data_IF_416995609820
#
_entry.id   IF_416995609820
#
_cell.length_a   1.000
_cell.length_b   1.000
_cell.length_c   1.000
_cell.angle_alpha   90.00
_cell.angle_beta   90.00
_cell.angle_gamma   90.00
#
_symmetry.space_group_name_H-M   'P 1'
#
loop_
_entity.id
_entity.type
_entity.pdbx_description
1 polymer ?
#
# COMPACT_ATOMS: atom_id res chain seq x y z
N UNK A 1 25.51 -20.44 26.55
CA UNK A 1 25.51 -19.36 27.62
C UNK A 1 23.43 -19.26 27.34
N UNK A 2 22.82 -20.32 28.66
CA UNK A 2 21.81 -20.57 28.65
C UNK A 2 21.58 -19.08 29.37
N UNK A 3 20.69 -18.00 28.65
CA UNK A 3 20.03 -17.15 28.87
C UNK A 3 18.99 -17.35 29.77
N UNK A 4 19.20 -16.98 31.35
CA UNK A 4 17.98 -17.04 32.21
C UNK A 4 17.14 -15.68 31.30
N UNK A 5 15.78 -16.31 31.08
CA UNK A 5 14.81 -15.70 30.67
C UNK A 5 13.96 -15.32 32.22
N UNK A 6 14.39 -14.17 32.25
CA UNK A 6 12.85 -13.71 33.38
C UNK A 6 11.53 -13.96 32.97
N UNK A 7 11.37 -14.83 33.39
CA UNK A 7 10.21 -15.11 33.10
C UNK A 7 8.64 -14.28 33.68
N UNK A 8 8.19 -13.36 33.12
CA UNK A 8 6.74 -12.46 33.43
C UNK A 8 5.62 -13.53 33.32
N UNK A 9 5.18 -13.72 34.52
CA UNK A 9 3.94 -14.35 34.86
C UNK A 9 2.80 -13.50 34.95
N UNK A 10 2.00 -12.73 33.82
CA UNK A 10 1.16 -12.11 33.82
C UNK A 10 -0.32 -12.81 33.76
N UNK A 11 -1.18 -12.74 34.61
CA UNK A 11 -2.88 -13.38 34.62
C UNK A 11 -3.19 -12.34 33.11
N UNK A 12 -3.11 -12.72 32.21
CA UNK A 12 -3.78 -12.44 30.98
C UNK A 12 -5.40 -13.07 30.72
N UNK A 13 -6.26 -12.23 30.98
CA UNK A 13 -7.84 -12.70 29.93
C UNK A 13 -7.39 -12.78 28.26
N UNK A 14 -8.19 -13.66 28.32
CA UNK A 14 -8.07 -12.78 26.43
C UNK A 14 -9.39 -12.11 26.39
N UNK A 15 -9.03 -11.52 25.37
CA UNK A 15 -10.22 -10.29 25.27
C UNK A 15 -11.11 -10.87 24.32
N UNK A 16 -12.62 -11.04 24.32
CA UNK A 16 -13.27 -11.65 24.07
C UNK A 16 -14.29 -10.75 23.08
N UNK A 17 -14.17 -9.62 22.84
CA UNK A 17 -14.78 -8.62 21.66
C UNK A 17 -13.51 -8.09 20.52
N UNK A 18 -14.12 -7.58 19.79
CA UNK A 18 -13.09 -7.03 18.61
C UNK A 18 -13.15 -5.59 18.92
N UNK A 19 -12.09 -5.41 19.41
CA UNK A 19 -11.67 -3.96 19.56
C UNK A 19 -11.40 -2.85 17.82
N UNK A 20 -11.87 -1.49 17.91
CA UNK A 20 -12.08 -1.20 16.42
C UNK A 20 -10.72 -0.75 16.27
N UNK A 21 -9.87 -1.10 15.21
CA UNK A 21 -8.88 -0.36 14.77
C UNK A 21 -9.14 0.84 14.57
N UNK A 22 -8.99 1.83 15.43
CA UNK A 22 -9.27 3.04 14.95
C UNK A 22 -8.05 4.26 15.47
N UNK A 23 -7.28 4.82 14.52
CA UNK A 23 -6.47 5.47 14.47
C UNK A 23 -5.32 4.73 14.60
N UNK A 24 -3.76 5.52 14.75
CA UNK A 24 -2.44 5.19 14.15
C UNK A 24 -2.16 4.35 15.38
N UNK A 25 -2.48 4.02 16.56
CA UNK A 25 -2.39 3.54 17.93
C UNK A 25 -2.66 1.85 17.34
N UNK A 26 -3.31 0.94 16.26
CA UNK A 26 -3.81 0.06 15.87
C UNK A 26 -2.82 -0.62 14.47
N UNK A 27 -2.29 0.96 13.97
CA UNK A 27 -1.20 0.93 12.62
C UNK A 27 0.52 0.61 13.30
N UNK A 28 0.60 -0.79 13.52
CA UNK A 28 1.67 -1.17 13.61
C UNK A 28 2.29 -2.57 12.60
N UNK A 29 3.43 -2.36 12.25
CA UNK A 29 4.10 -3.16 10.98
C UNK A 29 4.47 -4.88 12.43
N UNK A 30 4.91 -4.24 13.50
CA UNK A 30 4.82 -5.55 14.23
C UNK A 30 3.62 -5.96 14.76
N UNK A 31 3.29 -7.33 15.44
CA UNK A 31 2.46 -7.81 16.17
C UNK A 31 2.59 -7.22 17.59
N UNK A 32 0.87 -6.48 17.51
CA UNK A 32 1.17 -5.86 19.22
C UNK A 32 0.65 -7.11 19.83
N UNK A 33 1.70 -6.64 21.34
CA UNK A 33 0.65 -7.88 22.35
C UNK A 33 -0.27 -7.14 23.23
N UNK A 34 -1.07 -7.27 23.56
CA UNK A 34 -2.52 -6.35 24.31
C UNK A 34 -2.45 -6.64 25.50
N UNK A 35 -2.22 -6.41 26.47
CA UNK A 35 -1.95 -6.71 28.08
C UNK A 35 -3.25 -6.29 28.86
N UNK A 36 -4.60 -6.78 29.04
CA UNK A 36 -5.14 -5.95 29.84
C UNK A 36 -4.94 -5.93 31.34
N UNK A 37 -4.92 -4.82 32.49
CA UNK A 37 -4.48 -4.85 33.83
C UNK A 37 -5.68 -4.51 34.70
N UNK A 38 -5.60 -5.10 35.91
CA UNK A 38 -7.06 -4.26 36.61
C UNK A 38 -6.79 -3.20 37.05
N UNK A 39 -5.79 -2.66 37.64
CA UNK A 39 -5.27 -1.68 38.65
C UNK A 39 -4.22 -1.03 38.03
N UNK A 40 -3.89 0.00 38.68
CA UNK A 40 -2.26 1.00 38.40
C UNK A 40 -1.38 0.26 38.96
N UNK A 41 -1.55 -0.61 40.07
CA UNK A 41 -0.35 -1.13 41.33
C UNK A 41 -0.13 -1.99 39.44
N UNK A 42 -0.92 -2.95 38.97
CA UNK A 42 -0.70 -4.01 37.86
C UNK A 42 0.34 -3.14 36.79
N UNK A 43 -0.34 -1.90 36.06
CA UNK A 43 0.40 -1.23 35.22
C UNK A 43 1.76 -1.07 35.70
N UNK A 44 2.01 -0.13 36.82
CA UNK A 44 3.87 -0.20 37.09
C UNK A 44 4.11 -1.05 37.11
N UNK A 45 3.79 -2.71 38.17
CA UNK A 45 4.34 -3.80 37.78
C UNK A 45 4.91 -4.10 36.49
N UNK A 46 4.24 -3.78 35.00
CA UNK A 46 4.66 -4.46 33.68
C UNK A 46 5.79 -3.44 33.46
N UNK A 47 5.32 -2.15 34.14
CA UNK A 47 6.70 -0.91 33.31
C UNK A 47 7.96 -1.63 33.94
N UNK A 48 7.77 -1.65 35.16
CA UNK A 48 9.11 -1.87 35.89
C UNK A 48 9.49 -3.49 35.42
N UNK A 49 9.23 -4.23 35.18
CA UNK A 49 9.65 -5.65 34.66
C UNK A 49 10.41 -5.05 32.98
N UNK A 50 9.31 -4.12 32.26
CA UNK A 50 10.14 -3.87 30.95
C UNK A 50 11.62 -3.30 31.08
N UNK A 51 11.48 -1.77 32.21
CA UNK A 51 12.74 -1.25 32.13
C UNK A 51 13.33 -2.10 33.03
N UNK A 52 13.38 -3.66 33.52
CA UNK A 52 14.62 -4.26 34.02
C UNK A 52 14.92 -5.11 32.81
N UNK A 53 14.20 -5.25 32.46
CA UNK A 53 14.11 -6.11 30.45
C UNK A 53 15.27 -5.61 29.78
N UNK A 54 14.74 -4.13 29.82
CA UNK A 54 15.49 -3.48 28.71
C UNK A 54 17.11 -3.40 29.15
N UNK A 55 17.41 -2.53 30.12
CA UNK A 55 18.44 -2.37 31.15
C UNK A 55 19.51 -3.81 30.97
N UNK A 56 19.06 -4.44 31.25
CA UNK A 56 19.69 -6.01 31.14
C UNK A 56 20.09 -6.31 29.62
N UNK A 57 19.23 -5.78 28.56
CA UNK A 57 19.64 -6.06 27.44
C UNK A 57 20.93 -5.11 26.13
N UNK A 58 20.30 -3.96 26.77
CA UNK A 58 20.74 -2.40 26.39
C UNK A 58 21.57 -1.61 27.48
N UNK A 59 22.86 -1.95 28.15
CA UNK A 59 22.89 -1.11 29.24
C UNK A 59 23.13 0.66 28.73
N UNK A 60 22.38 1.42 30.13
CA UNK A 60 22.51 2.71 29.82
C UNK A 60 21.38 3.12 29.02
N UNK A 61 20.40 2.25 28.12
CA UNK A 61 19.66 2.75 27.81
C UNK A 61 18.22 3.04 28.56
N UNK A 62 17.44 4.06 28.40
CA UNK A 62 16.43 4.82 29.10
C UNK A 62 15.35 3.73 28.72
N UNK A 63 14.07 3.54 29.37
CA UNK A 63 12.73 2.66 29.38
C UNK A 63 12.14 3.48 28.04
N UNK A 64 11.55 2.25 27.19
CA UNK A 64 10.21 2.80 26.04
C UNK A 64 9.10 3.36 26.88
N UNK A 65 8.92 4.89 26.37
CA UNK A 65 7.77 5.65 26.93
C UNK A 65 6.47 4.87 26.95
N UNK A 66 5.62 4.84 28.11
CA UNK A 66 3.99 4.65 28.09
C UNK A 66 3.57 5.80 27.13
N UNK A 67 2.73 5.44 26.43
CA UNK A 67 1.83 6.08 25.43
C UNK A 67 0.56 6.38 26.06
N UNK A 68 -0.49 7.17 26.55
CA UNK A 68 -1.75 6.85 26.63
C UNK A 68 -2.50 6.92 25.79
N UNK A 69 -3.35 6.43 25.21
CA UNK A 69 -4.32 6.51 23.92
C UNK A 69 -5.86 6.54 24.65
N UNK A 70 -6.47 7.21 24.64
CA UNK A 70 -8.28 7.71 24.73
C UNK A 70 -9.03 7.84 23.21
N UNK A 71 -10.08 6.47 23.35
CA UNK A 71 -11.05 6.70 22.02
C UNK A 71 -12.25 6.96 22.79
N UNK A 72 -12.82 8.20 22.13
CA UNK A 72 -14.35 8.57 22.59
C UNK A 72 -14.89 8.32 21.22
N UNK A 73 -16.44 8.23 21.46
CA UNK A 73 -17.38 8.80 19.82
C UNK A 73 -18.38 9.45 20.49
N UNK A 74 -17.83 10.85 19.25
CA UNK A 74 -18.51 12.22 19.54
C UNK A 74 -19.98 11.98 18.70
N UNK A 75 -20.96 11.98 19.43
CA UNK A 75 -22.17 12.38 18.65
C UNK A 75 -22.23 14.05 17.87
N UNK A 76 -21.87 14.29 17.49
CA UNK A 76 -21.96 15.98 17.04
C UNK A 76 -20.87 15.89 15.38
N UNK A 77 -21.41 17.17 14.65
CA UNK A 77 -21.46 17.24 13.31
C UNK A 77 -20.00 17.10 12.85
N UNK A 78 -19.75 17.31 11.81
CA UNK A 78 -18.38 17.60 10.80
C UNK A 78 -17.49 18.81 11.59
N UNK A 79 -17.91 19.77 11.38
CA UNK A 79 -17.17 21.02 11.44
C UNK A 79 -16.38 21.35 13.31
N UNK A 80 -17.51 20.44 13.87
CA UNK A 80 -17.84 20.78 15.53
C UNK A 80 -16.58 19.63 15.79
N UNK A 81 -16.50 18.10 15.04
CA UNK A 81 -15.37 17.14 14.97
C UNK A 81 -14.13 17.66 14.96
N UNK A 82 -14.01 18.72 14.01
CA UNK A 82 -12.45 19.27 13.25
C UNK A 82 -11.99 20.09 14.13
N UNK A 83 -12.71 21.39 14.53
CA UNK A 83 -12.17 22.10 15.65
C UNK A 83 -11.98 21.28 16.86
N UNK A 84 -12.84 20.39 17.02
CA UNK A 84 -12.27 19.29 18.46
C UNK A 84 -11.01 19.25 18.82
N UNK A 85 -11.05 18.55 17.27
CA UNK A 85 -9.62 17.62 16.85
C UNK A 85 -8.17 18.63 16.93
N UNK A 86 -8.40 19.90 16.51
CA UNK A 86 -7.62 21.01 16.42
C UNK A 86 -7.35 21.47 18.01
N UNK A 87 -8.42 22.16 18.68
CA UNK A 87 -8.11 22.38 19.59
C UNK A 87 -7.63 21.33 21.06
N UNK A 88 -7.98 20.09 20.53
CA UNK A 88 -7.26 19.27 21.69
C UNK A 88 -5.81 18.61 21.07
N UNK A 89 -5.65 18.64 19.94
CA UNK A 89 -3.75 18.55 19.38
C UNK A 89 -2.98 19.96 20.41
N UNK A 90 -2.30 19.63 21.16
CA UNK A 90 -0.91 20.50 21.56
C UNK A 90 0.39 19.69 21.35
N UNK A 91 1.06 20.00 20.83
CA UNK A 91 2.68 20.33 20.47
C UNK A 91 3.39 20.61 21.64
N UNK A 92 2.96 21.34 22.33
CA UNK A 92 3.67 22.15 24.12
C UNK A 92 2.55 21.86 25.03
N UNK A 93 3.48 21.41 25.74
CA UNK A 93 3.17 20.74 27.42
C UNK A 93 2.17 21.56 27.80
N UNK A 94 0.77 20.91 28.26
CA UNK A 94 -0.43 21.16 28.71
C UNK A 94 -0.50 20.56 30.32
N UNK A 95 -1.04 21.65 30.97
CA UNK A 95 -0.72 21.53 32.83
C UNK A 95 -1.99 22.17 33.27
N UNK A 96 -2.97 21.47 33.70
CA UNK A 96 -4.36 21.53 34.61
C UNK A 96 -4.12 20.74 36.31
N UNK A 97 -4.51 21.39 37.10
CA UNK A 97 -5.00 20.84 38.34
C UNK A 97 -6.08 19.49 38.29
N UNK A 98 -7.02 19.54 37.36
CA UNK A 98 -7.87 18.39 37.38
C UNK A 98 -7.30 16.89 36.45
N UNK A 99 -6.53 17.21 35.53
CA UNK A 99 -6.19 16.43 34.46
C UNK A 99 -4.58 16.32 34.35
N UNK A 100 -3.73 16.91 35.26
CA UNK A 100 -2.37 16.65 35.13
C UNK A 100 -1.24 17.43 34.42
N UNK A 101 -0.05 17.23 33.60
CA UNK A 101 0.70 17.74 32.80
C UNK A 101 0.50 16.89 31.91
N UNK A 102 1.04 17.33 30.64
CA UNK A 102 1.49 16.14 29.03
C UNK A 102 1.90 17.09 28.70
N UNK A 103 2.83 16.19 28.06
CA UNK A 103 4.16 16.62 27.27
C UNK A 103 3.56 17.26 25.35
N UNK A 104 2.88 16.40 25.34
CA UNK A 104 2.02 16.32 23.99
C UNK A 104 0.77 15.39 24.14
N UNK A 105 -0.40 16.19 23.41
CA UNK A 105 -1.36 15.43 22.27
C UNK A 105 -1.57 15.51 21.34
N UNK A 106 -2.04 14.10 21.02
CA UNK A 106 -2.02 14.07 19.07
C UNK A 106 -3.87 13.46 18.86
N UNK A 107 -4.92 14.15 18.67
CA UNK A 107 -6.01 13.57 18.38
C UNK A 107 -6.04 13.78 17.07
N UNK A 108 -7.18 12.46 16.57
CA UNK A 108 -6.79 12.02 15.29
C UNK A 108 -8.66 11.88 14.87
N UNK A 109 -9.18 13.13 14.16
CA UNK A 109 -10.51 13.01 13.81
C UNK A 109 -10.99 12.12 12.31
N UNK A 110 -11.92 11.52 13.01
CA UNK A 110 -12.55 10.81 11.31
C UNK A 110 -12.77 11.56 9.96
N UNK A 111 -13.21 13.35 10.34
CA UNK A 111 -13.25 13.53 9.23
C UNK A 111 -11.94 14.65 8.31
N UNK A 112 -11.19 14.64 9.58
CA UNK A 112 -9.84 14.98 9.28
C UNK A 112 -8.85 14.17 7.94
N UNK A 113 -8.82 12.61 8.61
CA UNK A 113 -8.81 11.45 7.68
C UNK A 113 -9.30 11.56 6.37
N UNK A 114 -10.72 11.40 6.43
CA UNK A 114 -11.39 11.55 5.15
C UNK A 114 -11.54 12.89 4.07
N UNK A 115 -10.69 13.79 4.86
CA UNK A 115 -10.13 15.25 3.87
C UNK A 115 -8.91 14.62 3.15
N UNK A 116 -8.19 14.41 4.08
CA UNK A 116 -6.91 13.72 3.54
C UNK A 116 -6.65 12.64 2.66
N UNK A 117 -8.03 11.51 2.35
CA UNK A 117 -7.91 10.48 1.83
C UNK A 117 -8.26 11.12 0.23
N UNK A 118 -9.05 12.25 0.20
CA UNK A 118 -10.03 13.03 -0.71
C UNK A 118 -8.62 13.48 -1.62
N UNK A 119 -7.46 14.37 -0.70
CA UNK A 119 -6.02 14.74 -1.07
C UNK A 119 -5.13 13.73 -1.72
N UNK A 120 -4.95 12.70 -1.69
CA UNK A 120 -3.91 11.50 -1.74
C UNK A 120 -4.58 10.99 -3.36
N UNK A 121 -6.02 11.76 -4.03
CA UNK A 121 -6.01 11.20 -5.26
C UNK A 121 -4.95 11.34 -6.08
N UNK A 122 -4.19 11.90 -5.76
CA UNK A 122 -2.86 12.08 -6.40
C UNK A 122 -2.50 10.29 -7.63
N UNK A 123 -2.67 9.05 -7.05
CA UNK A 123 -2.26 7.80 -7.79
C UNK A 123 -2.94 7.79 -8.88
N UNK A 124 -4.23 8.21 -9.25
CA UNK A 124 -4.88 8.79 -10.63
C UNK A 124 -4.39 9.08 -11.52
N UNK A 125 -3.78 10.03 -11.03
CA UNK A 125 -3.18 11.02 -12.23
C UNK A 125 -1.75 10.65 -13.17
N UNK A 126 -0.96 10.01 -11.39
CA UNK A 126 -0.02 8.93 -11.99
C UNK A 126 0.18 7.65 -12.54
N UNK A 127 -1.44 7.03 -12.22
CA UNK A 127 -1.52 5.67 -13.01
C UNK A 127 -1.87 6.31 -14.71
N UNK A 128 -2.80 7.19 -15.03
CA UNK A 128 -2.59 7.63 -16.38
C UNK A 128 -2.06 7.93 -16.92
N UNK A 129 -0.86 9.04 -16.67
CA UNK A 129 0.41 9.47 -17.04
C UNK A 129 0.91 7.98 -17.45
N UNK A 130 1.43 6.66 -16.71
CA UNK A 130 2.13 5.78 -16.75
C UNK A 130 1.37 5.17 -18.34
N UNK A 131 -0.02 4.78 -17.96
CA UNK A 131 -0.83 4.54 -19.21
C UNK A 131 -0.80 5.02 -20.72
N UNK A 132 -0.68 6.21 -20.36
CA UNK A 132 -0.47 7.52 -21.98
C UNK A 132 1.05 7.25 -22.20
N UNK A 133 2.21 6.94 -21.31
CA UNK A 133 3.61 6.67 -21.76
C UNK A 133 3.78 5.51 -22.06
N UNK A 134 3.23 4.68 -21.67
CA UNK A 134 3.17 3.13 -22.41
C UNK A 134 2.12 2.90 -23.57
N UNK A 135 1.47 3.87 -23.62
CA UNK A 135 0.96 3.69 -24.97
C UNK A 135 1.36 4.21 -26.27
N UNK A 136 1.93 5.66 -25.87
CA UNK A 136 3.13 6.21 -26.89
C UNK A 136 4.31 5.92 -26.85
N UNK A 137 4.99 4.79 -26.22
CA UNK A 137 6.19 4.15 -26.14
C UNK A 137 5.79 2.65 -27.29
N UNK A 138 4.50 2.35 -27.16
CA UNK A 138 3.68 1.16 -27.90
C UNK A 138 4.04 1.59 -29.43
N UNK A 139 3.12 2.79 -29.24
CA UNK A 139 2.74 3.06 -30.41
C UNK A 139 3.92 3.37 -31.73
N UNK A 140 4.88 4.05 -30.67
CA UNK A 140 6.12 4.68 -31.54
C UNK A 140 6.75 3.25 -32.18
N UNK A 141 7.07 2.33 -31.15
CA UNK A 141 7.95 0.83 -31.53
C UNK A 141 7.00 0.72 -32.69
N UNK A 142 6.13 0.22 -32.40
CA UNK A 142 5.11 -0.33 -33.62
C UNK A 142 5.00 0.34 -35.09
N UNK A 143 5.07 1.63 -35.33
CA UNK A 143 5.26 2.35 -36.15
C UNK A 143 6.79 2.18 -36.74
N UNK A 144 7.96 2.59 -35.94
CA UNK A 144 9.04 2.53 -36.49
C UNK A 144 9.36 1.21 -36.98
N UNK A 145 9.14 0.00 -36.39
CA UNK A 145 9.54 -1.30 -36.78
C UNK A 145 8.31 -1.84 -38.09
N UNK A 146 7.34 -1.29 -37.89
CA UNK A 146 6.57 -1.67 -39.58
C UNK A 146 6.95 -0.52 -40.31
N UNK A 147 7.80 0.41 -40.13
CA UNK A 147 8.30 0.84 -41.48
C UNK A 147 9.35 0.29 -42.11
N UNK A 148 10.26 -0.29 -41.12
CA UNK A 148 11.41 -1.04 -41.37
C UNK A 148 11.55 -2.28 -42.10
N UNK A 149 10.63 -3.17 -41.27
CA UNK A 149 9.62 -4.12 -41.80
C UNK A 149 9.57 -4.45 -43.39
N UNK A 150 8.49 -3.39 -43.72
CA UNK A 150 7.81 -2.75 -44.88
C UNK A 150 9.07 -3.10 -45.93
N UNK A 151 10.13 -2.91 -45.36
CA UNK A 151 11.40 -2.62 -46.96
C UNK A 151 11.94 -4.03 -46.93
N UNK A 152 12.09 -4.66 -45.97
CA UNK A 152 12.59 -5.81 -45.93
C UNK A 152 11.76 -6.85 -46.36
N UNK A 153 10.43 -6.75 -45.96
CA UNK A 153 9.59 -7.93 -46.45
C UNK A 153 9.19 -8.05 -48.17
N UNK A 154 9.45 -6.43 -48.44
CA UNK A 154 9.25 -6.37 -49.86
C UNK A 154 10.41 -6.71 -50.78
N UNK A 155 11.81 -6.88 -50.34
CA UNK A 155 12.88 -7.95 -50.93
C UNK A 155 12.73 -9.39 -50.70
N UNK A 156 11.85 -9.64 -49.69
CA UNK A 156 11.82 -11.23 -49.50
C UNK A 156 10.74 -11.47 -50.05
N UNK A 157 9.82 -10.88 -50.85
CA UNK A 157 8.27 -11.22 -51.81
C UNK A 157 9.90 -11.03 -53.18
N UNK A 158 10.13 -9.87 -53.63
CA UNK A 158 11.14 -10.38 -54.73
C UNK A 158 12.03 -11.51 -54.91
N UNK A 159 12.07 -12.36 -54.12
CA UNK A 159 12.82 -13.42 -53.91
C UNK A 159 12.10 -14.40 -53.96
N UNK A 160 10.70 -14.59 -53.86
CA UNK A 160 9.66 -15.75 -53.91
C UNK A 160 8.96 -16.25 -52.47
N UNK A 161 8.98 -14.87 -51.27
CA UNK A 161 8.67 -15.53 -50.11
C UNK A 161 7.11 -15.03 -50.23
N UNK A 162 6.18 -16.37 -50.12
CA UNK A 162 4.79 -16.00 -50.12
C UNK A 162 4.32 -15.25 -48.95
N UNK A 163 3.07 -13.83 -49.09
CA UNK A 163 2.92 -13.02 -48.27
C UNK A 163 2.00 -13.67 -46.93
N UNK A 164 1.42 -15.30 -47.19
CA UNK A 164 0.97 -15.67 -46.03
C UNK A 164 1.92 -16.10 -44.57
N UNK A 165 3.20 -16.77 -45.91
CA UNK A 165 4.62 -16.64 -44.67
C UNK A 165 4.69 -15.56 -43.24
N UNK A 166 4.86 -14.39 -44.51
CA UNK A 166 5.07 -12.66 -43.97
C UNK A 166 4.22 -12.67 -42.52
N UNK A 167 2.72 -12.47 -42.93
CA UNK A 167 1.64 -12.72 -42.25
C UNK A 167 2.13 -13.25 -40.95
N UNK A 168 2.06 -14.59 -40.90
CA UNK A 168 2.16 -15.26 -39.40
C UNK A 168 3.12 -15.33 -38.65
N UNK A 169 4.77 -14.95 -39.35
CA UNK A 169 5.92 -14.59 -38.90
C UNK A 169 6.00 -13.30 -37.96
N UNK A 170 5.20 -11.95 -38.48
CA UNK A 170 4.67 -11.06 -37.94
C UNK A 170 3.66 -11.43 -36.78
N UNK A 171 2.76 -11.89 -37.02
CA UNK A 171 1.57 -12.10 -35.84
C UNK A 171 2.47 -12.74 -34.72
N UNK A 172 3.15 -13.61 -34.79
CA UNK A 172 3.99 -14.16 -33.82
C UNK A 172 4.76 -13.82 -32.70
N UNK A 173 5.39 -12.83 -33.51
CA UNK A 173 6.53 -11.13 -32.97
C UNK A 173 5.59 -10.63 -31.76
N UNK A 174 4.81 -9.99 -32.98
CA UNK A 174 3.88 -8.93 -32.06
C UNK A 174 3.56 -9.49 -31.15
N UNK A 175 2.69 -10.67 -31.01
CA UNK A 175 2.11 -11.57 -29.69
C UNK A 175 2.91 -11.60 -28.41
N UNK A 176 4.14 -11.87 -28.91
CA UNK A 176 5.00 -12.35 -27.59
C UNK A 176 5.65 -11.15 -27.15
N UNK A 177 6.05 -10.22 -28.03
CA UNK A 177 6.37 -8.84 -27.62
C UNK A 177 5.94 -8.09 -26.33
N UNK A 178 4.49 -8.26 -26.51
CA UNK A 178 3.27 -7.44 -25.84
C UNK A 178 2.68 -8.28 -25.38
N UNK A 179 2.69 -9.77 -25.01
CA UNK A 179 2.00 -10.57 -23.83
C UNK A 179 3.21 -10.68 -23.22
N UNK A 180 4.66 -10.76 -22.89
CA UNK A 180 5.67 -10.54 -22.33
C UNK A 180 5.50 -9.90 -21.39
N UNK A 181 5.26 -8.16 -21.34
CA UNK A 181 5.21 -7.26 -19.91
C UNK A 181 4.14 -7.41 -19.49
N UNK A 182 3.35 -7.47 -20.29
CA UNK A 182 1.89 -8.06 -19.40
C UNK A 182 1.68 -9.01 -18.20
N UNK A 183 2.32 -10.14 -18.79
CA UNK A 183 3.08 -11.81 -17.79
C UNK A 183 3.91 -10.49 -16.47
N UNK A 184 5.29 -10.16 -16.91
CA UNK A 184 6.06 -9.64 -16.29
C UNK A 184 5.34 -8.64 -15.11
N UNK A 185 4.36 -7.83 -15.89
CA UNK A 185 3.62 -6.99 -14.60
C UNK A 185 2.44 -7.89 -13.68
N UNK A 186 2.26 -8.77 -14.13
CA UNK A 186 1.77 -10.25 -13.15
C UNK A 186 1.95 -10.70 -12.14
N UNK A 187 3.21 -10.51 -12.37
CA UNK A 187 4.40 -11.80 -11.57
C UNK A 187 4.90 -10.71 -10.31
N UNK A 188 4.88 -9.46 -11.11
CA UNK A 188 5.58 -8.27 -10.39
C UNK A 188 4.90 -8.17 -9.33
N UNK A 189 3.34 -7.63 -9.41
CA UNK A 189 2.40 -7.15 -9.05
C UNK A 189 1.71 -8.92 -7.86
N UNK A 190 1.88 -9.89 -8.54
CA UNK A 190 1.95 -11.20 -7.12
C UNK A 190 3.44 -11.12 -6.00
N UNK A 191 4.35 -10.62 -6.87
CA UNK A 191 5.52 -10.37 -5.43
C UNK A 191 5.83 -9.61 -4.65
N UNK A 192 5.13 -8.42 -4.92
CA UNK A 192 4.98 -7.19 -4.10
C UNK A 192 3.68 -7.00 -3.57
N UNK A 193 2.44 -7.92 -4.17
CA UNK A 193 1.24 -8.13 -3.17
C UNK A 193 1.23 -8.05 -1.67
N UNK A 194 2.54 -8.87 -1.20
CA UNK A 194 2.72 -9.39 0.46
C UNK A 194 3.54 -7.99 1.15
N UNK A 195 4.18 -7.42 0.26
CA UNK A 195 4.91 -5.70 0.83
C UNK A 195 3.99 -5.01 1.03
N UNK A 196 2.88 -4.52 -0.15
CA UNK A 196 2.05 -3.63 -0.07
C UNK A 196 0.41 -4.19 0.92
N UNK A 197 0.47 -5.21 0.66
CA UNK A 197 -0.61 -5.52 2.86
C UNK A 197 0.39 -4.97 3.78
N UNK A 198 1.49 -4.82 3.60
CA UNK A 198 2.08 -4.58 4.85
C UNK A 198 2.19 -3.05 4.95
N UNK A 199 2.34 -2.37 3.61
CA UNK A 199 2.42 -0.78 3.54
C UNK A 199 0.49 -0.55 4.26
N UNK A 200 -0.48 -1.19 4.02
CA UNK A 200 -1.51 -0.87 3.69
C UNK A 200 -2.38 -1.30 5.07
N UNK A 201 -1.20 -1.49 6.19
CA UNK A 201 -1.23 -1.51 7.74
C UNK A 201 -0.97 -0.42 8.27
N UNK A 202 0.23 0.10 7.72
CA UNK A 202 0.34 1.51 7.69
C UNK A 202 -0.71 2.82 7.52
N UNK A 203 -1.66 2.27 7.06
CA UNK A 203 -2.72 3.37 6.78
C UNK A 203 -4.26 2.66 7.21
N UNK A 204 -3.91 1.57 8.33
CA UNK A 204 -5.21 1.21 8.71
C UNK A 204 -6.29 0.22 8.60
N UNK A 205 -5.78 0.04 6.94
CA UNK A 205 -6.41 -0.73 6.20
C UNK A 205 -5.84 -2.44 5.90
N UNK A 206 -6.88 -3.33 7.33
CA UNK A 206 -6.53 -4.72 7.39
C UNK A 206 -6.99 -5.49 6.75
N UNK A 207 -7.99 -5.27 5.56
CA UNK A 207 -9.07 -6.17 5.25
C UNK A 207 -8.62 -6.51 3.66
N UNK A 208 -7.26 -7.59 4.18
CA UNK A 208 -6.72 -8.34 2.96
C UNK A 208 -7.80 -8.74 1.98
N UNK A 209 -8.92 -9.33 2.07
CA UNK A 209 -10.10 -9.83 1.10
C UNK A 209 -10.45 -8.34 0.45
N UNK A 210 -10.97 -7.37 0.43
CA UNK A 210 -10.63 -6.13 0.03
C UNK A 210 -9.94 -5.65 -1.16
N UNK A 211 -8.41 -5.43 -0.45
CA UNK A 211 -7.51 -5.40 -1.29
C UNK A 211 -6.79 -6.31 -2.43
N UNK A 212 -7.22 -7.42 -2.01
CA UNK A 212 -7.08 -8.51 -3.07
C UNK A 212 -8.08 -8.40 -4.19
N UNK A 213 -9.28 -8.11 -3.94
CA UNK A 213 -10.47 -7.44 -5.07
C UNK A 213 -9.88 -6.25 -5.86
N UNK A 214 -9.80 -5.48 -5.18
CA UNK A 214 -9.37 -3.97 -5.41
C UNK A 214 -8.36 -4.37 -6.69
N UNK A 215 -7.34 -4.99 -6.07
CA UNK A 215 -5.79 -4.98 -7.13
C UNK A 215 -6.15 -5.50 -8.12
N UNK A 216 -6.92 -6.93 -7.90
CA UNK A 216 -7.14 -7.58 -9.15
C UNK A 216 -7.67 -7.44 -10.10
N UNK A 217 -9.22 -6.87 -10.00
CA UNK A 217 -9.85 -5.29 -10.53
C UNK A 217 -9.10 -4.25 -11.20
N UNK A 218 -8.32 -3.89 -10.52
CA UNK A 218 -7.53 -2.54 -11.16
C UNK A 218 -6.25 -3.48 -12.11
N UNK A 219 -6.13 -4.57 -11.70
CA UNK A 219 -5.01 -5.26 -12.60
C UNK A 219 -5.99 -5.85 -14.19
N UNK A 220 -7.00 -6.10 -14.63
CA UNK A 220 -8.08 -6.31 -15.12
C UNK A 220 -8.12 -5.21 -15.83
N UNK A 221 -8.61 -4.18 -15.48
CA UNK A 221 -9.01 -2.76 -15.58
C UNK A 221 -7.51 -2.65 -16.85
N UNK A 222 -6.55 -2.87 -16.17
CA UNK A 222 -4.92 -2.47 -17.21
C UNK A 222 -5.31 -3.39 -18.16
N UNK A 223 -5.35 -4.36 -17.82
CA UNK A 223 -4.96 -5.55 -19.00
C UNK A 223 -5.99 -5.48 -20.37
N UNK A 224 -7.10 -5.18 -19.77
CA UNK A 224 -8.23 -4.65 -21.31
C UNK A 224 -7.65 -3.28 -21.50
N UNK A 225 -7.48 -2.34 -21.02
CA UNK A 225 -6.61 -1.18 -21.81
C UNK A 225 -5.64 -1.67 -22.20
N UNK A 226 -4.24 -2.04 -21.84
CA UNK A 226 -3.47 -2.61 -22.99
C UNK A 226 -3.37 -3.39 -24.21
N UNK A 227 -4.66 -4.23 -23.75
CA UNK A 227 -5.12 -5.56 -24.55
C UNK A 227 -5.88 -4.41 -25.91
N UNK A 228 -5.87 -3.38 -25.55
CA UNK A 228 -7.02 -2.85 -26.95
C UNK A 228 -6.20 -1.78 -27.75
N UNK A 229 -5.33 -1.55 -26.40
CA UNK A 229 -3.73 -0.52 -27.25
C UNK A 229 -2.97 -1.42 -28.01
N UNK A 230 -3.00 -2.79 -27.92
CA UNK A 230 -2.34 -3.73 -28.72
C UNK A 230 -3.11 -4.08 -30.09
N UNK A 231 -4.27 -4.21 -29.56
CA UNK A 231 -5.32 -4.26 -31.03
C UNK A 231 -5.31 -2.95 -31.76
N UNK A 232 -5.17 -1.75 -31.26
CA UNK A 232 -5.47 -0.90 -32.34
C UNK A 232 -3.67 -0.28 -32.64
N UNK A 233 -2.73 -0.80 -32.20
CA UNK A 233 -1.04 -0.81 -32.35
C UNK A 233 -1.13 -1.47 -33.53
N UNK A 234 -1.09 -2.79 -33.72
CA UNK A 234 -1.17 -4.38 -33.95
C UNK A 234 -1.74 -3.62 -35.54
N UNK A 235 -2.96 -3.02 -35.39
CA UNK A 235 -3.88 -2.90 -36.71
C UNK A 235 -3.36 -1.93 -37.69
N UNK A 236 -1.74 -0.90 -37.45
CA UNK A 236 -1.06 0.05 -37.58
C UNK A 236 -0.02 -0.09 -38.18
N UNK A 237 0.34 -1.13 -37.61
CA UNK A 237 1.92 -2.50 -38.29
C UNK A 237 1.54 -2.85 -39.17
N UNK A 238 -0.08 -3.40 -38.88
CA UNK A 238 -0.18 -4.19 -40.27
C UNK A 238 -0.41 -3.16 -41.65
N UNK A 239 -1.27 -2.34 -41.61
CA UNK A 239 -1.24 -1.16 -42.65
C UNK A 239 -0.08 -0.77 -43.16
N UNK A 240 0.80 -0.29 -42.27
CA UNK A 240 2.51 -0.08 -42.87
C UNK A 240 2.78 -1.26 -43.67
N UNK A 241 3.17 -2.34 -43.24
CA UNK A 241 3.77 -3.07 -43.74
C UNK A 241 3.02 -3.68 -45.05
N UNK A 242 1.77 -3.73 -45.24
CA UNK A 242 1.70 -4.35 -46.18
C UNK A 242 1.24 -3.24 -47.38
#
# INVERSE_FOLDING_TARGET
>A
MSGEYSEITVEAARLTGDFPAVGSAFVNINSPVWLTVKDDAALRAVWNAQVEAQRTRVPGSDPNAMVFQSFCDLNVDEDTQLTLTEELTFDQGYGAEEVGSWEIALTEGREEFSGEYFSLNGGFFLGLLFIMAAVLIIYYKQVSEGYEDRERYRIMQDMGLERKMVKKSIGSQILVVFFAPLLVAAVHVAFDFKLMLHLLILFGLHENGVTLLSTAGTFLVFAVIYGLVYLLTARTYYRIVQ
#
